data_IF_256353934151
#
_entry.id   IF_256353934151
#
_cell.length_a   1.000
_cell.length_b   1.000
_cell.length_c   1.000
_cell.angle_alpha   90.00
_cell.angle_beta   90.00
_cell.angle_gamma   90.00
#
_symmetry.space_group_name_H-M   'P 1'
#
loop_
_entity.id
_entity.type
_entity.pdbx_description
1 polymer ?
#
# COMPACT_ATOMS: atom_id res chain seq x y z
N UNK A 1 -22.09 -20.26 -34.77
CA UNK A 1 -23.37 -20.01 -33.59
C UNK A 1 -22.28 -21.23 -32.67
N UNK A 2 -21.34 -20.58 -31.69
CA UNK A 2 -21.85 -20.39 -30.35
C UNK A 2 -21.89 -19.50 -29.96
N UNK A 3 -23.08 -18.91 -28.98
CA UNK A 3 -23.07 -17.91 -27.81
C UNK A 3 -22.62 -18.14 -26.60
N UNK A 4 -21.65 -17.21 -26.31
CA UNK A 4 -21.04 -16.88 -25.01
C UNK A 4 -21.55 -16.02 -24.08
N UNK A 5 -22.29 -16.34 -23.30
CA UNK A 5 -23.18 -15.44 -22.07
C UNK A 5 -22.29 -14.41 -21.45
N UNK A 6 -23.10 -13.29 -21.37
CA UNK A 6 -21.99 -12.23 -20.69
C UNK A 6 -22.36 -12.19 -18.98
N UNK A 7 -21.22 -12.40 -18.11
CA UNK A 7 -21.10 -12.29 -16.59
C UNK A 7 -22.47 -10.84 -16.26
N UNK A 8 -22.88 -11.04 -15.96
CA UNK A 8 -24.33 -9.92 -15.08
C UNK A 8 -23.23 -9.63 -13.94
N UNK A 9 -22.32 -8.37 -13.78
CA UNK A 9 -22.58 -7.96 -12.34
C UNK A 9 -23.41 -7.10 -11.55
N UNK A 10 -24.47 -7.64 -11.36
CA UNK A 10 -25.54 -7.24 -10.17
C UNK A 10 -25.26 -7.98 -8.83
N UNK A 11 -24.60 -7.42 -8.43
CA UNK A 11 -24.95 -7.49 -6.37
C UNK A 11 -23.41 -7.52 -5.85
N UNK A 12 -23.05 -6.14 -5.51
CA UNK A 12 -22.64 -6.05 -4.09
C UNK A 12 -22.85 -6.48 -2.88
N UNK A 13 -22.56 -7.72 -3.19
CA UNK A 13 -22.39 -7.96 -1.41
C UNK A 13 -21.45 -7.92 -0.61
N UNK A 14 -21.86 -6.91 0.41
CA UNK A 14 -21.22 -6.32 1.43
C UNK A 14 -20.93 -7.56 2.86
N UNK A 15 -19.42 -7.94 2.29
CA UNK A 15 -18.81 -9.00 2.99
C UNK A 15 -18.10 -7.78 3.97
N UNK A 16 -18.24 -7.82 5.51
CA UNK A 16 -17.52 -6.79 6.37
C UNK A 16 -16.16 -8.41 6.61
N UNK A 17 -14.90 -7.63 5.96
CA UNK A 17 -14.05 -8.45 5.62
C UNK A 17 -13.04 -8.55 6.85
N UNK A 18 -13.14 -9.60 7.55
CA UNK A 18 -12.75 -9.69 8.90
C UNK A 18 -10.82 -9.09 8.75
N UNK A 19 -10.21 -8.62 9.90
CA UNK A 19 -8.72 -8.22 9.81
C UNK A 19 -7.98 -9.83 10.35
N UNK A 20 -7.11 -10.25 8.97
CA UNK A 20 -6.42 -10.96 9.45
C UNK A 20 -5.08 -10.99 10.29
N UNK A 21 -4.89 -11.90 11.05
CA UNK A 21 -3.72 -11.60 12.32
C UNK A 21 -2.67 -11.10 12.23
N UNK A 22 -2.30 -10.07 11.57
CA UNK A 22 -0.82 -9.64 11.49
C UNK A 22 0.32 -10.29 12.77
N UNK A 23 0.68 -11.54 12.03
CA UNK A 23 1.98 -12.21 12.66
C UNK A 23 2.84 -11.02 13.52
N UNK A 24 3.12 -10.39 14.15
CA UNK A 24 4.27 -9.95 15.42
C UNK A 24 4.64 -10.84 15.31
N UNK A 25 6.36 -11.21 15.89
CA UNK A 25 7.31 -11.64 16.42
C UNK A 25 7.05 -10.38 17.93
N UNK A 26 6.55 -11.30 18.36
CA UNK A 26 5.97 -10.60 20.18
C UNK A 26 7.52 -11.41 20.93
N UNK A 27 8.90 -10.30 20.91
CA UNK A 27 9.77 -11.01 22.06
C UNK A 27 9.36 -10.39 23.20
N UNK A 28 8.61 -11.26 23.95
CA UNK A 28 8.74 -11.55 25.16
C UNK A 28 9.56 -11.85 26.10
N UNK A 29 10.76 -10.83 26.12
CA UNK A 29 11.63 -10.91 27.14
C UNK A 29 11.55 -10.63 28.52
N UNK A 30 10.53 -11.37 29.12
CA UNK A 30 10.05 -11.71 30.24
C UNK A 30 11.62 -11.68 31.19
N UNK A 31 12.18 -10.80 31.94
CA UNK A 31 13.18 -10.45 32.93
C UNK A 31 12.07 -10.65 34.59
N UNK A 32 11.68 -12.39 34.55
CA UNK A 32 11.56 -12.17 36.12
C UNK A 32 12.28 -12.62 36.87
N UNK A 33 12.21 -12.09 37.77
CA UNK A 33 13.30 -12.18 38.96
C UNK A 33 12.60 -12.65 39.52
N UNK A 34 12.64 -13.99 40.32
CA UNK A 34 12.11 -14.61 41.84
C UNK A 34 13.03 -15.32 42.42
N UNK A 35 13.34 -14.43 43.52
CA UNK A 35 13.78 -14.74 44.90
C UNK A 35 13.14 -16.11 45.58
N UNK A 36 14.10 -17.31 45.86
CA UNK A 36 13.53 -18.25 47.13
C UNK A 36 12.39 -19.14 46.77
N UNK A 37 13.10 -20.45 47.44
CA UNK A 37 12.38 -21.99 47.86
C UNK A 37 11.99 -22.66 46.89
N UNK A 38 12.52 -23.75 47.25
CA UNK A 38 12.08 -25.63 47.48
C UNK A 38 11.36 -26.29 46.02
N UNK A 39 12.02 -27.09 46.08
CA UNK A 39 11.16 -28.71 45.54
C UNK A 39 10.89 -28.92 44.67
N UNK A 40 11.51 -28.97 43.31
CA UNK A 40 10.77 -29.76 41.96
C UNK A 40 12.01 -30.86 41.42
N UNK A 41 11.73 -32.06 41.16
CA UNK A 41 12.64 -32.87 40.50
C UNK A 41 13.24 -32.82 39.45
N UNK A 42 14.34 -32.72 39.27
CA UNK A 42 15.35 -32.25 37.96
C UNK A 42 15.16 -33.12 36.77
N UNK A 43 14.38 -32.84 35.78
CA UNK A 43 14.20 -33.43 34.70
C UNK A 43 14.94 -33.71 33.57
N UNK A 44 15.80 -34.51 32.73
CA UNK A 44 16.64 -34.64 32.41
C UNK A 44 17.61 -34.34 31.43
N UNK A 45 17.96 -32.44 31.92
CA UNK A 45 18.16 -31.64 31.22
C UNK A 45 19.69 -32.46 30.67
N UNK A 46 19.88 -32.42 29.67
CA UNK A 46 21.29 -32.95 29.41
C UNK A 46 22.17 -31.54 29.34
N UNK A 47 22.94 -31.79 30.33
CA UNK A 47 24.03 -30.62 30.77
C UNK A 47 24.95 -29.90 29.81
N UNK A 48 25.33 -29.22 29.35
CA UNK A 48 25.81 -28.63 28.68
C UNK A 48 27.21 -28.79 28.73
N UNK A 49 28.42 -28.89 28.86
CA UNK A 49 29.43 -29.23 28.95
C UNK A 49 30.31 -27.60 30.05
N UNK A 50 30.66 -28.26 30.90
CA UNK A 50 31.51 -26.58 31.85
C UNK A 50 32.52 -26.63 30.92
N UNK A 51 31.84 -24.94 30.25
CA UNK A 51 32.92 -23.92 29.83
C UNK A 51 33.74 -23.70 31.09
N UNK A 52 35.14 -24.66 31.02
CA UNK A 52 35.94 -24.26 31.96
C UNK A 52 36.26 -22.58 31.68
N UNK A 53 36.54 -22.14 33.09
CA UNK A 53 36.50 -20.54 33.42
C UNK A 53 37.52 -20.16 32.36
N UNK A 54 37.23 -19.02 31.03
CA UNK A 54 38.21 -18.70 30.68
C UNK A 54 38.01 -16.82 31.22
N UNK A 55 39.32 -16.42 31.27
CA UNK A 55 39.30 -15.01 32.25
C UNK A 55 39.06 -14.52 30.89
N UNK A 56 37.62 -13.59 31.20
CA UNK A 56 37.05 -12.78 30.36
C UNK A 56 37.90 -12.14 29.62
N UNK A 57 37.79 -12.33 28.01
CA UNK A 57 38.53 -11.49 26.95
C UNK A 57 37.75 -10.35 27.13
N UNK A 58 38.90 -8.63 27.16
CA UNK A 58 38.42 -7.68 27.33
C UNK A 58 37.27 -7.26 26.18
N UNK A 59 36.63 -6.39 26.76
CA UNK A 59 35.99 -5.21 25.88
C UNK A 59 35.90 -5.52 23.86
N UNK A 60 35.17 -5.89 23.42
CA UNK A 60 35.97 -5.56 21.97
C UNK A 60 35.24 -3.99 21.65
N UNK A 61 35.22 -3.37 22.06
CA UNK A 61 34.88 -1.67 22.15
C UNK A 61 35.75 -0.95 21.27
N UNK A 62 35.82 -0.66 20.20
CA UNK A 62 36.79 0.03 19.60
C UNK A 62 35.95 1.56 19.51
N UNK A 63 36.68 2.38 20.12
CA UNK A 63 36.19 3.85 19.48
C UNK A 63 35.92 4.53 18.01
N UNK A 64 34.99 5.49 17.90
CA UNK A 64 34.88 5.23 16.71
C UNK A 64 35.92 5.94 15.48
N UNK A 65 36.62 6.68 16.29
CA UNK A 65 38.13 7.23 15.74
C UNK A 65 39.69 6.36 16.08
N UNK A 66 38.96 5.01 16.15
CA UNK A 66 40.52 4.13 16.27
C UNK A 66 40.73 3.83 14.54
N UNK A 67 42.18 3.70 14.30
CA UNK A 67 42.49 3.57 12.89
C UNK A 67 41.60 2.89 12.49
N UNK A 68 40.76 3.00 11.62
CA UNK A 68 40.66 1.95 9.97
C UNK A 68 42.35 1.61 9.23
N UNK A 69 41.90 -0.08 9.98
CA UNK A 69 43.41 -0.64 9.25
C UNK A 69 43.15 -0.62 8.23
N UNK A 70 43.28 -0.20 6.91
CA UNK A 70 43.52 -0.66 5.35
C UNK A 70 44.18 -1.92 5.62
N UNK A 71 43.47 -2.71 5.18
CA UNK A 71 43.32 -4.18 4.92
C UNK A 71 44.26 -4.29 3.64
N UNK A 72 45.53 -4.61 3.85
CA UNK A 72 46.31 -5.13 3.23
C UNK A 72 45.99 -6.61 2.39
N UNK A 73 45.64 -6.45 0.59
CA UNK A 73 45.06 -7.36 -0.19
C UNK A 73 45.80 -8.59 -0.42
N UNK A 74 47.20 -8.32 0.40
CA UNK A 74 47.93 -10.16 0.28
C UNK A 74 47.51 -11.00 0.89
N UNK A 75 46.73 -11.73 0.76
CA UNK A 75 45.88 -12.95 1.44
C UNK A 75 47.03 -14.07 1.36
N UNK A 76 47.91 -14.28 2.63
CA UNK A 76 48.43 -15.32 2.86
C UNK A 76 47.85 -16.76 2.18
N UNK A 77 48.72 -17.66 1.75
CA UNK A 77 48.66 -19.38 1.89
C UNK A 77 47.95 -19.73 3.06
N UNK A 78 46.75 -19.55 3.52
CA UNK A 78 46.99 -20.15 5.37
C UNK A 78 45.45 -18.91 6.07
N UNK A 79 45.38 -17.84 5.38
CA UNK A 79 44.58 -17.33 5.51
C UNK A 79 43.17 -17.79 6.03
N UNK A 80 42.23 -17.95 7.13
CA UNK A 80 41.50 -18.03 7.38
C UNK A 80 39.86 -17.56 7.16
N UNK A 81 40.66 -16.66 6.24
CA UNK A 81 39.30 -15.89 5.81
C UNK A 81 39.24 -16.36 4.19
N UNK A 82 40.01 -17.01 3.67
CA UNK A 82 39.80 -17.81 2.36
C UNK A 82 39.23 -19.55 2.54
N UNK A 83 38.90 -19.78 3.27
CA UNK A 83 38.28 -21.07 4.12
C UNK A 83 37.26 -21.11 4.50
N UNK A 84 36.32 -19.30 4.86
CA UNK A 84 35.86 -19.44 5.37
C UNK A 84 34.90 -18.89 3.93
N UNK A 85 33.30 -20.49 3.45
CA UNK A 85 32.57 -19.55 2.49
C UNK A 85 32.33 -18.62 2.37
N UNK A 86 32.47 -17.21 1.50
CA UNK A 86 32.34 -15.94 1.01
C UNK A 86 32.00 -16.36 0.25
N UNK A 87 30.38 -15.72 0.45
CA UNK A 87 29.57 -15.59 -0.80
C UNK A 87 30.07 -15.08 -2.12
N UNK A 88 30.54 -15.32 -3.32
CA UNK A 88 31.28 -14.21 -3.80
C UNK A 88 30.58 -12.65 -4.38
N UNK A 89 31.89 -12.13 -3.86
CA UNK A 89 31.29 -11.03 -4.17
C UNK A 89 30.65 -10.43 -5.38
N UNK A 90 30.99 -11.02 -6.63
CA UNK A 90 30.10 -10.67 -7.89
C UNK A 90 28.72 -11.33 -7.62
N UNK A 91 28.47 -12.43 -6.49
CA UNK A 91 27.08 -12.97 -6.59
C UNK A 91 26.28 -11.74 -5.96
N UNK A 92 26.92 -10.66 -4.86
CA UNK A 92 25.99 -9.55 -4.31
C UNK A 92 26.04 -8.29 -5.40
N UNK A 93 26.93 -8.35 -6.20
CA UNK A 93 26.52 -7.37 -7.53
C UNK A 93 25.71 -7.66 -8.10
N UNK A 94 25.28 -8.63 -8.80
CA UNK A 94 24.64 -9.71 -9.75
C UNK A 94 23.01 -9.31 -8.98
N UNK A 95 22.64 -9.70 -7.35
CA UNK A 95 21.69 -9.01 -6.95
C UNK A 95 21.11 -7.61 -6.48
N UNK A 96 21.98 -7.30 -6.03
CA UNK A 96 21.99 -5.59 -6.80
C UNK A 96 21.40 -5.07 -7.75
N UNK A 97 22.32 -5.45 -8.71
CA UNK A 97 21.90 -5.02 -10.53
C UNK A 97 20.40 -5.68 -10.65
N UNK A 98 20.05 -6.83 -9.91
CA UNK A 98 18.56 -7.51 -10.16
C UNK A 98 17.54 -6.75 -9.66
N UNK A 99 17.97 -6.64 -8.54
CA UNK A 99 16.96 -5.59 -7.71
C UNK A 99 16.74 -4.39 -8.27
N UNK A 100 17.59 -3.60 -8.67
CA UNK A 100 18.03 -2.41 -9.77
C UNK A 100 17.07 -2.24 -11.11
N UNK A 101 16.64 -3.71 -11.38
CA UNK A 101 16.11 -3.88 -12.82
C UNK A 101 15.01 -3.77 -12.52
N UNK A 102 14.17 -5.18 -11.29
CA UNK A 102 12.86 -4.80 -10.39
C UNK A 102 12.72 -3.39 -10.27
N UNK A 103 13.13 -2.51 -9.66
CA UNK A 103 12.66 -1.76 -9.44
C UNK A 103 12.42 -0.70 -10.30
N UNK A 104 13.06 -0.73 -11.15
CA UNK A 104 12.70 0.11 -12.41
C UNK A 104 11.64 -0.09 -13.76
N UNK A 105 11.57 -2.12 -13.47
CA UNK A 105 10.19 -2.74 -14.17
C UNK A 105 8.76 -1.97 -13.48
N UNK A 106 8.96 -2.05 -12.11
CA UNK A 106 8.22 -2.20 -11.02
C UNK A 106 7.82 -0.11 -11.70
N UNK A 107 8.35 0.86 -11.47
CA UNK A 107 8.11 1.85 -12.22
C UNK A 107 7.52 2.24 -13.50
N UNK A 108 8.48 1.44 -14.54
CA UNK A 108 7.36 2.05 -15.52
C UNK A 108 6.20 1.22 -16.11
N UNK A 109 5.56 -0.14 -14.44
CA UNK A 109 4.25 -0.41 -14.91
C UNK A 109 3.33 0.18 -14.44
N UNK A 110 4.01 1.19 -13.06
CA UNK A 110 3.31 2.24 -12.37
C UNK A 110 3.17 3.39 -13.57
N UNK A 111 4.32 3.76 -13.96
CA UNK A 111 3.90 4.59 -15.08
C UNK A 111 3.11 4.40 -16.31
N UNK A 112 2.77 3.55 -16.88
CA UNK A 112 2.14 2.72 -17.76
C UNK A 112 0.41 2.86 -16.79
N UNK A 113 0.42 2.23 -15.93
CA UNK A 113 -0.83 2.19 -15.16
C UNK A 113 -1.43 3.39 -15.02
N UNK A 114 -0.43 4.80 -14.29
CA UNK A 114 -0.93 6.32 -14.45
C UNK A 114 -1.51 6.84 -15.71
N UNK A 115 -0.82 6.63 -16.59
CA UNK A 115 -1.00 7.07 -17.94
C UNK A 115 -2.51 6.60 -18.45
N UNK A 116 -2.72 5.20 -18.21
CA UNK A 116 -3.87 5.11 -18.60
C UNK A 116 -5.15 5.15 -17.68
N UNK A 117 -4.82 5.51 -16.37
CA UNK A 117 -5.77 6.12 -15.51
C UNK A 117 -5.56 7.93 -16.18
N UNK A 118 -5.36 8.29 -16.38
CA UNK A 118 -5.46 9.96 -16.89
C UNK A 118 -6.23 10.23 -18.22
N UNK A 119 -5.84 9.31 -19.30
CA UNK A 119 -6.62 8.94 -20.01
C UNK A 119 -7.81 8.88 -20.42
N UNK A 120 -8.42 7.85 -19.28
CA UNK A 120 -9.54 7.22 -18.81
C UNK A 120 -10.65 8.59 -17.96
N UNK A 121 -9.75 9.50 -17.40
CA UNK A 121 -10.46 10.34 -16.87
C UNK A 121 -10.60 11.40 -17.99
N UNK A 122 -9.76 11.86 -18.58
CA UNK A 122 -9.94 12.65 -19.74
C UNK A 122 -11.24 12.64 -20.65
N UNK A 123 -10.78 11.21 -21.27
CA UNK A 123 -12.69 10.26 -21.65
C UNK A 123 -13.67 10.80 -21.24
N UNK A 124 -13.98 10.60 -19.60
CA UNK A 124 -15.34 10.97 -18.66
C UNK A 124 -15.15 12.39 -18.56
N UNK A 125 -14.27 13.27 -18.53
CA UNK A 125 -14.36 14.78 -18.49
C UNK A 125 -14.91 15.21 -20.07
N UNK A 126 -14.34 14.51 -21.07
CA UNK A 126 -15.25 15.35 -22.36
C UNK A 126 -16.49 14.54 -22.49
N UNK A 127 -16.92 13.13 -22.02
CA UNK A 127 -18.39 12.72 -21.88
C UNK A 127 -19.19 13.85 -21.07
N UNK A 128 -18.90 14.27 -20.07
CA UNK A 128 -19.42 14.77 -18.86
C UNK A 128 -19.43 16.25 -19.19
N UNK A 129 -18.74 17.20 -20.05
CA UNK A 129 -18.95 18.32 -20.45
C UNK A 129 -19.91 18.24 -21.47
N UNK A 130 -19.76 16.92 -22.68
CA UNK A 130 -21.24 17.31 -23.57
C UNK A 130 -22.56 16.84 -22.84
N UNK A 131 -22.46 16.10 -21.43
CA UNK A 131 -23.72 15.66 -21.05
C UNK A 131 -24.18 17.21 -20.10
N UNK A 132 -23.11 18.08 -19.20
CA UNK A 132 -23.25 19.06 -18.92
C UNK A 132 -23.91 20.18 -19.48
N UNK A 133 -23.09 20.33 -21.14
CA UNK A 133 -23.78 21.22 -22.06
C UNK A 133 -24.98 20.83 -22.37
N UNK A 134 -25.35 19.35 -22.55
CA UNK A 134 -26.96 19.48 -22.96
C UNK A 134 -27.77 19.31 -22.01
N UNK A 135 -27.70 19.24 -21.06
CA UNK A 135 -28.29 19.45 -19.36
C UNK A 135 -28.42 20.99 -19.57
N UNK A 136 -27.41 21.69 -19.54
CA UNK A 136 -27.26 23.10 -19.40
C UNK A 136 -28.79 23.89 -20.70
N UNK A 137 -28.54 23.40 -21.89
CA UNK A 137 -29.45 23.91 -22.92
C UNK A 137 -30.58 23.27 -22.53
N UNK A 138 -31.27 21.63 -21.99
CA UNK A 138 -32.23 21.26 -21.88
C UNK A 138 -33.23 22.39 -20.49
N UNK A 139 -32.17 22.77 -19.42
CA UNK A 139 -32.79 23.58 -18.54
C UNK A 139 -33.13 24.59 -19.29
N UNK A 140 -32.26 25.36 -19.91
CA UNK A 140 -32.65 26.84 -20.86
C UNK A 140 -34.16 26.36 -21.32
N UNK A 141 -34.35 25.48 -22.08
CA UNK A 141 -35.21 25.56 -23.04
C UNK A 141 -36.42 25.40 -22.20
N UNK A 142 -36.55 24.42 -21.28
CA UNK A 142 -37.82 24.26 -20.05
C UNK A 142 -37.90 25.62 -19.50
N UNK A 143 -36.52 26.55 -18.97
CA UNK A 143 -36.89 27.93 -18.81
C UNK A 143 -37.73 28.65 -19.24
N UNK A 144 -37.33 28.46 -20.72
CA UNK A 144 -38.17 30.03 -21.66
C UNK A 144 -39.39 28.83 -21.94
N UNK A 145 -40.11 27.92 -22.30
CA UNK A 145 -41.27 27.26 -22.65
C UNK A 145 -42.00 27.66 -21.38
N UNK A 146 -41.66 27.38 -20.28
CA UNK A 146 -42.30 27.43 -18.98
C UNK A 146 -42.88 29.56 -18.75
N UNK A 147 -41.47 30.34 -19.05
CA UNK A 147 -41.64 31.49 -18.74
C UNK A 147 -43.05 32.03 -20.38
N UNK A 148 -42.36 31.30 -21.33
CA UNK A 148 -43.67 31.61 -22.61
C UNK A 148 -44.65 30.92 -22.19
N UNK A 149 -44.98 29.65 -21.75
CA UNK A 149 -46.34 29.14 -20.71
C UNK A 149 -47.25 29.88 -20.02
N UNK A 150 -46.30 30.60 -19.10
CA UNK A 150 -46.73 31.60 -18.00
C UNK A 150 -47.34 32.78 -18.94
N UNK A 151 -46.53 33.33 -19.64
CA UNK A 151 -46.97 34.94 -20.18
C UNK A 151 -48.77 34.99 -21.27
N UNK A 152 -48.36 33.36 -21.75
CA UNK A 152 -49.59 33.16 -22.86
C UNK A 152 -50.96 32.33 -22.45
N UNK A 153 -50.54 31.62 -21.19
CA UNK A 153 -51.94 31.47 -20.57
C UNK A 153 -52.46 32.32 -19.63
N UNK A 154 -52.08 33.18 -19.42
CA UNK A 154 -52.44 34.36 -19.17
C UNK A 154 -52.90 35.34 -20.09
N UNK A 155 -53.68 34.98 -21.31
CA UNK A 155 -54.76 35.72 -22.03
C UNK A 155 -55.66 37.13 -21.24
N UNK A 156 -55.57 37.72 -21.95
CA UNK A 156 -56.30 38.60 -21.42
C UNK A 156 -57.26 38.82 -20.63
N UNK A 157 -57.63 38.63 -19.52
CA UNK A 157 -58.55 38.40 -18.42
C UNK A 157 -59.54 38.84 -19.05
N UNK A 158 -60.73 38.94 -20.32
CA UNK A 158 -61.98 39.94 -20.05
C UNK A 158 -62.81 40.02 -19.18
N UNK A 159 -63.08 41.15 -18.68
CA UNK A 159 -63.61 41.47 -17.70
C UNK A 159 -65.20 41.15 -17.36
N UNK A 160 -65.03 40.48 -16.15
CA UNK A 160 -66.18 40.23 -15.12
C UNK A 160 -66.57 41.30 -15.00
N UNK A 161 -67.44 41.83 -14.82
CA UNK A 161 -68.25 43.48 -14.16
C UNK A 161 -69.48 42.67 -13.18
N UNK A 162 -68.83 42.46 -12.40
CA UNK A 162 -69.92 41.41 -11.16
C UNK A 162 -70.24 42.38 -10.03
N UNK A 163 -70.97 43.20 -10.26
CA UNK A 163 -72.34 43.97 -9.59
C UNK A 163 -72.98 42.91 -8.61
N UNK A 164 -72.21 43.61 -6.91
CA UNK A 164 -72.99 42.48 -5.97
C UNK A 164 -72.52 44.29 -4.90
N UNK A 165 -73.38 44.92 -4.16
CA UNK A 165 -75.16 44.73 -4.31
C UNK A 165 -75.22 44.35 -3.15
N UNK A 166 -75.76 45.48 -2.33
CA UNK A 166 -76.09 45.84 -0.96
C UNK A 166 -75.57 45.65 0.52
#
# INVERSE_FOLDING_TARGET
MPSEAIPSIGDAQYYPSQPSPSRTPSHDSSTVSSEDDSARPPSSRLSRPKLGSRKSSGTMIVSREGSTTVVDDDLEEGDVRTMSPRRNSAEVDKLGEDARRDLIEQAKTLQASLQAIVDRVESVKTEHEKLSSGNQFLQSYIGELMQTSKITSTGPSKKGKGRSGK
#
